data_IF_986481585592
#
_entry.id   IF_986481585592
#
_cell.length_a   1.000
_cell.length_b   1.000
_cell.length_c   1.000
_cell.angle_alpha   90.00
_cell.angle_beta   90.00
_cell.angle_gamma   90.00
#
_symmetry.space_group_name_H-M   'P 1'
#
loop_
_entity.id
_entity.type
_entity.pdbx_description
1 polymer ?
#
# COMPACT_ATOMS: atom_id res chain seq x y z
N UNK A 1 11.21 71.80 -14.01
CA UNK A 1 10.99 71.25 -15.96
C UNK A 1 11.50 69.61 -16.26
N UNK A 2 10.83 68.60 -15.91
CA UNK A 2 11.54 67.42 -15.85
C UNK A 2 12.23 66.45 -17.06
N UNK A 3 13.21 66.14 -16.42
CA UNK A 3 13.86 65.49 -18.12
C UNK A 3 13.04 63.85 -17.74
N UNK A 4 13.00 63.65 -18.89
CA UNK A 4 12.34 62.48 -19.13
C UNK A 4 13.50 61.22 -19.28
N UNK A 5 12.76 59.59 -18.60
CA UNK A 5 12.94 58.47 -18.90
C UNK A 5 14.62 58.68 -19.45
N UNK A 6 15.36 57.47 -18.09
CA UNK A 6 16.23 56.79 -18.97
C UNK A 6 15.69 55.21 -19.51
N UNK A 7 16.34 54.90 -20.86
CA UNK A 7 16.07 53.78 -21.38
C UNK A 7 17.39 53.21 -21.94
N UNK A 8 17.50 52.64 -20.42
CA UNK A 8 18.43 51.51 -20.55
C UNK A 8 17.86 50.24 -20.07
N UNK A 9 17.21 49.53 -21.35
CA UNK A 9 17.01 48.09 -21.62
C UNK A 9 18.46 47.81 -21.01
N UNK A 10 18.56 47.28 -19.86
CA UNK A 10 19.50 46.14 -19.10
C UNK A 10 19.50 44.93 -19.82
N UNK A 11 19.67 44.57 -20.41
CA UNK A 11 19.71 42.85 -21.35
C UNK A 11 18.69 41.98 -19.61
N UNK A 12 17.64 41.69 -20.53
CA UNK A 12 17.18 40.30 -19.49
C UNK A 12 18.14 39.41 -19.68
N UNK A 13 18.63 39.49 -18.55
CA UNK A 13 18.97 38.45 -17.24
C UNK A 13 17.96 37.24 -17.46
N UNK A 14 17.66 36.45 -18.42
CA UNK A 14 16.72 35.13 -18.47
C UNK A 14 17.66 34.99 -16.65
N UNK A 15 17.06 34.92 -15.64
CA UNK A 15 16.42 34.23 -14.36
C UNK A 15 16.64 32.92 -15.22
N UNK A 16 17.70 32.43 -14.97
CA UNK A 16 18.22 31.10 -14.86
C UNK A 16 17.16 30.52 -13.77
N UNK A 17 15.86 30.09 -14.44
CA UNK A 17 14.58 29.32 -13.65
C UNK A 17 15.66 28.37 -12.73
N UNK A 18 15.96 28.23 -11.31
CA UNK A 18 16.76 27.46 -10.77
C UNK A 18 16.48 26.26 -10.86
N UNK A 19 17.31 25.36 -11.87
CA UNK A 19 16.55 24.04 -12.50
C UNK A 19 16.72 23.37 -10.95
N UNK A 20 15.74 22.86 -10.73
CA UNK A 20 15.57 22.26 -9.68
C UNK A 20 16.52 21.46 -8.96
N UNK A 21 17.31 21.67 -8.03
CA UNK A 21 18.29 20.98 -7.78
C UNK A 21 17.86 19.69 -7.12
N UNK A 22 16.65 19.76 -7.03
CA UNK A 22 15.52 18.32 -6.85
C UNK A 22 15.12 18.46 -8.10
N UNK A 23 15.41 16.71 -8.41
CA UNK A 23 14.74 15.87 -9.52
C UNK A 23 13.50 16.04 -8.93
N UNK A 24 12.36 16.84 -9.27
CA UNK A 24 10.98 16.88 -8.98
C UNK A 24 10.67 15.39 -9.96
N UNK A 25 11.55 14.50 -9.96
CA UNK A 25 10.62 12.86 -10.18
C UNK A 25 9.39 13.12 -9.12
N UNK A 26 8.14 12.52 -9.94
CA UNK A 26 7.15 11.96 -8.99
C UNK A 26 7.91 10.90 -8.40
N UNK A 27 8.26 10.68 -7.59
CA UNK A 27 8.80 9.32 -6.87
C UNK A 27 7.80 8.71 -7.10
N UNK A 28 6.88 8.61 -8.03
CA UNK A 28 6.06 7.10 -8.94
C UNK A 28 7.28 6.75 -9.37
N UNK A 29 7.97 5.93 -8.87
CA UNK A 29 8.38 4.47 -9.40
C UNK A 29 7.19 3.59 -9.33
N UNK A 30 7.06 3.81 -10.35
CA UNK A 30 6.49 2.68 -11.22
C UNK A 30 6.94 1.16 -10.98
N UNK A 31 7.26 1.37 -9.68
CA UNK A 31 8.22 -0.20 -9.30
C UNK A 31 6.89 -1.64 -8.49
N UNK A 32 6.42 -2.73 -8.93
CA UNK A 32 5.51 -3.35 -8.81
C UNK A 32 5.50 -3.64 -7.11
N UNK A 33 4.98 -3.22 -6.09
CA UNK A 33 5.42 -3.72 -4.33
C UNK A 33 5.47 -4.74 -4.57
N UNK A 34 5.88 -6.04 -5.06
CA UNK A 34 5.77 -7.34 -4.91
C UNK A 34 7.24 -7.61 -4.89
N UNK A 35 8.05 -6.45 -6.07
CA UNK A 35 9.63 -6.14 -5.86
C UNK A 35 10.40 -6.49 -4.58
N UNK A 36 9.69 -4.92 -3.58
CA UNK A 36 10.76 -4.35 -2.80
C UNK A 36 9.82 -5.57 -1.37
N UNK A 37 8.61 -5.16 -1.36
CA UNK A 37 8.13 -5.89 -0.37
C UNK A 37 7.77 -7.46 -0.23
N UNK A 38 8.17 -7.80 0.85
CA UNK A 38 7.21 -9.40 1.10
C UNK A 38 6.56 -9.47 1.80
N UNK A 39 5.13 -9.75 1.71
CA UNK A 39 4.30 -9.93 1.94
C UNK A 39 3.98 -11.56 2.41
N UNK A 40 3.45 -12.14 3.42
CA UNK A 40 2.96 -13.18 3.94
C UNK A 40 2.16 -13.53 4.77
N UNK A 41 0.95 -14.20 3.99
CA UNK A 41 -0.41 -14.26 4.35
C UNK A 41 -0.52 -15.80 5.00
N UNK A 42 -0.36 -16.03 6.18
CA UNK A 42 -1.11 -17.33 7.13
C UNK A 42 -2.44 -17.56 7.18
N UNK A 43 -2.60 -18.55 7.10
CA UNK A 43 -4.19 -18.59 7.38
C UNK A 43 -4.34 -19.65 8.36
N UNK A 44 -4.65 -19.63 9.31
CA UNK A 44 -4.77 -21.21 10.27
C UNK A 44 -6.47 -21.07 10.59
N UNK A 45 -6.52 -22.07 11.05
CA UNK A 45 -8.06 -22.85 11.44
C UNK A 45 -7.60 -23.40 13.30
N UNK A 46 -8.69 -22.49 13.84
CA UNK A 46 -8.25 -22.78 15.46
C UNK A 46 -9.60 -23.64 15.66
N UNK A 47 -9.81 -24.98 16.42
CA UNK A 47 -10.47 -25.82 16.42
C UNK A 47 -10.80 -26.06 18.04
N UNK A 48 -9.86 -25.47 18.51
CA UNK A 48 -9.88 -25.29 20.55
C UNK A 48 -10.88 -25.03 20.94
N UNK A 49 -12.19 -24.46 20.90
CA UNK A 49 -12.76 -23.97 21.30
C UNK A 49 -14.52 -24.53 20.60
N UNK A 50 -15.91 -24.41 21.61
CA UNK A 50 -17.25 -24.33 20.89
C UNK A 50 -17.26 -24.28 19.70
N UNK A 51 -16.71 -23.07 19.03
CA UNK A 51 -16.71 -22.43 17.91
C UNK A 51 -15.32 -23.02 17.05
N UNK A 52 -15.38 -23.27 15.90
CA UNK A 52 -14.07 -23.04 14.90
C UNK A 52 -14.08 -21.57 14.58
N UNK A 53 -12.88 -21.18 14.85
CA UNK A 53 -12.61 -19.81 14.53
C UNK A 53 -11.17 -19.67 13.24
N UNK A 54 -11.15 -19.24 12.58
CA UNK A 54 -10.14 -18.75 11.17
C UNK A 54 -9.18 -17.38 11.82
N UNK A 55 -7.78 -17.96 11.87
CA UNK A 55 -7.08 -16.90 12.54
C UNK A 55 -6.09 -16.39 11.37
N UNK A 56 -6.29 -15.38 10.64
CA UNK A 56 -5.32 -14.88 9.53
C UNK A 56 -4.59 -14.11 10.51
N UNK A 57 -3.02 -14.38 9.70
CA UNK A 57 -1.64 -13.59 10.20
C UNK A 57 -1.47 -13.10 8.70
N UNK A 58 -1.49 -11.94 8.85
CA UNK A 58 -0.53 -11.25 7.82
C UNK A 58 0.61 -10.26 8.34
N UNK A 59 1.46 -11.07 7.89
CA UNK A 59 3.14 -10.33 7.82
C UNK A 59 3.80 -9.56 6.84
N UNK A 60 3.90 -7.95 6.77
CA UNK A 60 4.51 -7.56 6.10
C UNK A 60 5.53 -7.40 6.13
N UNK A 61 6.86 -7.10 5.57
CA UNK A 61 8.24 -6.52 5.23
C UNK A 61 8.61 -6.01 4.30
N UNK A 62 9.17 -4.26 4.25
CA UNK A 62 9.40 -4.04 2.97
C UNK A 62 9.63 -2.30 3.42
N UNK A 63 10.54 -1.79 2.91
CA UNK A 63 11.07 -0.12 2.94
C UNK A 63 11.55 0.43 4.42
N UNK A 64 11.94 -0.61 4.73
CA UNK A 64 12.14 -0.64 6.27
C UNK A 64 11.12 -0.50 7.38
N UNK A 65 9.91 -0.62 7.03
CA UNK A 65 9.14 -0.84 7.79
C UNK A 65 8.25 -2.74 8.25
N UNK A 66 8.10 -3.21 9.47
CA UNK A 66 7.62 -4.66 9.63
C UNK A 66 5.94 -4.42 10.00
N UNK A 67 5.22 -4.80 9.28
CA UNK A 67 3.47 -4.98 10.18
C UNK A 67 3.13 -6.35 10.13
N UNK A 68 2.75 -6.64 11.30
CA UNK A 68 2.54 -7.81 11.79
C UNK A 68 1.18 -7.70 12.16
N UNK A 69 0.19 -8.50 11.55
CA UNK A 69 -1.11 -8.23 12.18
C UNK A 69 -2.39 -9.37 12.16
N UNK A 70 -2.55 -9.70 13.16
CA UNK A 70 -3.43 -11.06 13.43
C UNK A 70 -4.83 -10.76 13.45
N UNK A 71 -5.74 -11.40 12.67
CA UNK A 71 -7.45 -11.16 12.47
C UNK A 71 -8.12 -12.45 12.58
N UNK A 72 -8.81 -12.12 13.78
CA UNK A 72 -10.24 -13.54 13.94
C UNK A 72 -10.76 -13.41 13.17
N UNK A 73 -11.56 -14.67 12.66
CA UNK A 73 -13.15 -14.52 12.40
C UNK A 73 -13.71 -15.34 13.19
N UNK A 74 -14.91 -15.02 14.00
CA UNK A 74 -15.22 -16.56 14.80
C UNK A 74 -16.18 -17.05 13.91
N UNK A 75 -16.39 -18.14 13.60
CA UNK A 75 -17.91 -19.16 12.84
C UNK A 75 -17.55 -18.88 11.61
N UNK A 76 -16.44 -18.51 11.17
CA UNK A 76 -16.18 -18.55 9.76
C UNK A 76 -15.05 -19.96 10.02
N UNK A 77 -15.10 -20.96 8.89
CA UNK A 77 -14.53 -22.29 8.51
C UNK A 77 -14.77 -22.16 7.21
N UNK A 78 -12.97 -21.87 6.68
CA UNK A 78 -12.45 -21.81 5.04
C UNK A 78 -11.71 -23.15 5.18
N UNK A 79 -12.67 -24.28 4.00
CA UNK A 79 -11.89 -25.13 3.50
C UNK A 79 -10.44 -24.95 2.76
N UNK A 80 -9.54 -26.09 3.33
CA UNK A 80 -8.06 -25.97 2.66
C UNK A 80 -8.36 -25.13 1.24
N UNK A 81 -9.04 -25.96 0.23
CA UNK A 81 -9.21 -25.23 -0.77
C UNK A 81 -9.85 -23.59 -0.95
N UNK A 82 -10.56 -23.18 0.28
CA UNK A 82 -10.65 -21.90 -0.04
C UNK A 82 -9.79 -20.94 0.31
N UNK A 83 -8.89 -21.58 1.33
CA UNK A 83 -8.25 -20.52 2.17
C UNK A 83 -6.57 -20.23 0.73
N UNK A 84 -6.39 -21.18 0.21
CA UNK A 84 -5.34 -21.06 -0.70
C UNK A 84 -6.37 -19.86 -1.92
N UNK A 85 -7.65 -20.17 -2.20
CA UNK A 85 -8.30 -19.44 -2.97
C UNK A 85 -8.35 -17.99 -2.70
N UNK A 86 -8.34 -17.41 -1.32
CA UNK A 86 -8.03 -16.31 -0.27
C UNK A 86 -6.68 -16.01 -0.52
N UNK A 87 -5.45 -16.38 -0.03
CA UNK A 87 -3.96 -16.28 -0.32
C UNK A 87 -4.23 -16.02 -1.93
N UNK A 88 -4.55 -16.59 -2.79
CA UNK A 88 -4.31 -15.88 -3.98
C UNK A 88 -4.96 -14.53 -4.28
N UNK A 89 -6.42 -14.53 -4.18
CA UNK A 89 -7.14 -13.07 -4.46
C UNK A 89 -6.41 -12.23 -3.62
N UNK A 90 -5.81 -12.24 -1.86
CA UNK A 90 -5.34 -11.20 -1.63
C UNK A 90 -3.71 -11.12 -2.17
N UNK A 91 -2.80 -11.99 -2.84
CA UNK A 91 -2.03 -11.35 -3.65
C UNK A 91 -2.28 -10.42 -4.44
N UNK A 92 -3.25 -11.08 -5.58
CA UNK A 92 -3.97 -10.23 -6.58
C UNK A 92 -4.47 -8.84 -6.16
N UNK A 93 -5.10 -8.65 -5.47
CA UNK A 93 -5.28 -7.16 -4.97
C UNK A 93 -4.07 -6.47 -4.72
N UNK A 94 -3.10 -7.41 -3.65
CA UNK A 94 -1.95 -6.49 -3.01
C UNK A 94 -1.26 -6.07 -4.80
N UNK A 95 -1.01 -6.54 -5.61
CA UNK A 95 -0.56 -6.62 -6.77
C UNK A 95 -0.94 -5.33 -7.64
N UNK A 96 -2.08 -5.05 -7.32
CA UNK A 96 -2.41 -3.55 -8.15
C UNK A 96 -2.65 -2.69 -7.02
N UNK A 97 -1.80 -2.50 -5.79
CA UNK A 97 -2.20 -1.58 -5.25
C UNK A 97 -0.89 -0.24 -5.50
N UNK A 98 -0.68 0.55 -5.70
CA UNK A 98 0.49 1.56 -5.75
C UNK A 98 1.50 1.77 -4.65
N UNK A 99 2.88 1.83 -4.94
CA UNK A 99 3.50 1.57 -3.61
C UNK A 99 3.40 2.99 -2.36
N UNK A 100 2.87 4.66 -3.22
CA UNK A 100 2.26 5.32 -2.18
C UNK A 100 1.38 4.90 -1.17
N UNK A 101 0.00 4.35 -2.03
CA UNK A 101 -0.45 3.72 -1.17
C UNK A 101 -0.41 2.76 -0.07
N UNK A 102 0.41 1.65 -0.73
CA UNK A 102 0.58 1.05 0.41
C UNK A 102 1.59 1.37 1.94
N UNK A 103 2.25 2.45 1.47
CA UNK A 103 2.72 3.05 2.54
C UNK A 103 1.84 4.27 3.50
N UNK A 104 0.88 4.46 2.88
CA UNK A 104 -0.27 4.89 3.75
C UNK A 104 -1.11 4.04 4.45
N UNK A 105 -0.91 2.78 4.06
CA UNK A 105 -2.09 1.56 4.43
C UNK A 105 -1.86 1.58 6.40
N UNK A 106 -2.51 1.62 6.99
CA UNK A 106 -2.71 1.61 8.31
C UNK A 106 -3.34 0.26 8.52
N UNK A 107 -3.16 -0.42 9.93
CA UNK A 107 -3.49 -1.67 10.33
C UNK A 107 -5.07 -2.05 10.32
N UNK A 108 -5.69 -0.44 10.59
CA UNK A 108 -7.32 -0.89 10.10
C UNK A 108 -7.65 -0.67 8.80
N UNK A 109 -7.06 -0.84 7.65
CA UNK A 109 -7.42 -0.45 6.18
C UNK A 109 -6.60 -2.45 6.01
N UNK A 110 -5.77 -2.74 6.59
CA UNK A 110 -5.24 -4.61 6.62
C UNK A 110 -6.88 -5.03 6.91
N UNK A 111 -6.91 -5.24 8.19
CA UNK A 111 -8.17 -5.41 8.60
C UNK A 111 -9.58 -5.64 7.87
N UNK A 112 -9.89 -4.20 6.96
CA UNK A 112 -10.82 -3.90 6.11
C UNK A 112 -10.54 -5.12 5.26
N UNK A 113 -9.54 -4.76 4.44
CA UNK A 113 -8.98 -5.03 2.92
C UNK A 113 -9.62 -7.00 2.91
N UNK A 114 -8.95 -7.51 4.21
CA UNK A 114 -8.78 -8.94 4.47
C UNK A 114 -10.52 -8.97 5.21
N UNK A 115 -11.30 -8.27 5.75
CA UNK A 115 -12.81 -8.70 6.40
C UNK A 115 -13.36 -9.19 4.73
N UNK A 116 -13.04 -7.81 3.71
CA UNK A 116 -14.00 -7.64 2.81
C UNK A 116 -13.39 -8.91 1.26
N UNK A 117 -12.25 -9.71 1.85
CA UNK A 117 -12.10 -10.87 0.78
C UNK A 117 -12.46 -12.58 1.99
N UNK A 118 -12.55 -11.49 2.80
CA UNK A 118 -13.10 -12.79 3.70
C UNK A 118 -14.83 -13.37 3.32
N UNK A 119 -15.50 -12.43 3.62
CA UNK A 119 -16.77 -11.85 3.17
C UNK A 119 -17.78 -12.41 2.01
N UNK A 120 -16.45 -12.23 0.56
CA UNK A 120 -16.65 -13.17 -1.15
C UNK A 120 -16.90 -14.61 -0.96
N UNK A 121 -16.32 -15.11 0.17
CA UNK A 121 -17.16 -16.74 0.98
C UNK A 121 -17.62 -16.59 1.56
N UNK A 122 -18.39 -15.87 2.22
CA UNK A 122 -19.65 -15.69 3.29
C UNK A 122 -20.66 -16.30 1.97
N UNK A 123 -20.95 -17.56 1.80
CA UNK A 123 -22.40 -17.65 1.01
C UNK A 123 -23.71 -18.35 1.92
#
# INVERSE_FOLDING_TARGET
MRPKKYPYLGKRKREEIPSPLFSARPIFNEVPIVKEVKVELGVEAEVGHSYPEMVIHLDISGYGNRVHSVHRFPGIFLTVGESIQLKMLFYKRIKNLTADRFLTFRESDWKFLISDLVNEFMH
#
